data_IF_391108838003
#
_entry.id   IF_391108838003
#
_cell.length_a   1.000
_cell.length_b   1.000
_cell.length_c   1.000
_cell.angle_alpha   90.00
_cell.angle_beta   90.00
_cell.angle_gamma   90.00
#
_symmetry.space_group_name_H-M   'P 1'
#
loop_
_entity.id
_entity.type
_entity.pdbx_description
1 polymer ?
#
# COMPACT_ATOMS: atom_id res chain seq x y z
N UNK A 1 -10.06 -13.28 11.14
CA UNK A 1 -10.75 -11.73 11.13
C UNK A 1 -10.79 -11.12 9.82
N UNK A 2 -11.80 -10.18 9.80
CA UNK A 2 -12.10 -9.37 8.24
C UNK A 2 -11.10 -8.08 8.05
N UNK A 3 -11.04 -8.19 6.83
CA UNK A 3 -10.43 -6.78 6.09
C UNK A 3 -11.73 -6.18 5.43
N UNK A 4 -12.24 -5.00 5.47
CA UNK A 4 -12.93 -4.10 4.69
C UNK A 4 -12.02 -3.05 4.10
N UNK A 5 -11.90 -3.15 2.77
CA UNK A 5 -11.16 -2.59 1.73
C UNK A 5 -12.13 -1.43 1.39
N UNK A 6 -11.70 0.05 1.57
CA UNK A 6 -12.56 0.77 0.73
C UNK A 6 -11.71 1.22 -0.32
N UNK A 7 -12.34 1.70 -1.46
CA UNK A 7 -11.77 1.71 -2.51
C UNK A 7 -12.15 3.17 -3.25
N UNK A 8 -11.16 4.07 -3.63
CA UNK A 8 -11.50 5.80 -3.51
C UNK A 8 -11.46 6.12 -4.94
N UNK A 9 -11.88 7.04 -5.48
CA UNK A 9 -11.65 7.77 -7.05
C UNK A 9 -11.17 6.47 -8.30
N UNK A 10 -10.80 7.09 -9.32
CA UNK A 10 -10.22 6.07 -10.72
C UNK A 10 -8.95 5.09 -10.11
N UNK A 11 -8.18 5.21 -9.78
CA UNK A 11 -6.75 4.52 -9.20
C UNK A 11 -7.48 3.67 -8.18
N UNK A 12 -7.50 3.75 -6.86
CA UNK A 12 -8.13 3.19 -5.73
C UNK A 12 -9.21 2.13 -6.38
N UNK A 13 -10.16 2.26 -7.23
CA UNK A 13 -10.82 1.29 -7.66
C UNK A 13 -10.40 0.23 -8.45
N UNK A 14 -9.39 0.57 -9.52
CA UNK A 14 -8.95 0.07 -10.26
C UNK A 14 -7.82 -0.83 -9.68
N UNK A 15 -6.77 -0.61 -8.70
CA UNK A 15 -5.98 -1.53 -7.85
C UNK A 15 -6.66 -2.13 -6.86
N UNK A 16 -8.08 -1.64 -6.50
CA UNK A 16 -8.82 -2.59 -6.04
C UNK A 16 -9.19 -3.95 -6.53
N UNK A 17 -9.74 -3.58 -7.42
CA UNK A 17 -10.84 -4.53 -8.67
C UNK A 17 -9.24 -5.78 -8.99
N UNK A 18 -8.12 -5.09 -9.26
CA UNK A 18 -6.91 -6.13 -9.49
C UNK A 18 -6.43 -6.79 -8.34
N UNK A 19 -6.34 -6.37 -7.34
CA UNK A 19 -6.11 -6.92 -5.50
C UNK A 19 -7.30 -7.90 -5.86
N UNK A 20 -8.07 -8.11 -5.47
CA UNK A 20 -9.06 -8.70 -5.84
C UNK A 20 -9.07 -10.15 -5.83
N UNK A 21 -8.73 -10.02 -7.75
CA UNK A 21 -8.15 -10.93 -8.65
C UNK A 21 -7.41 -11.79 -8.07
N UNK A 22 -6.20 -11.05 -7.85
CA UNK A 22 -5.20 -11.82 -7.12
C UNK A 22 -5.57 -12.36 -5.94
N UNK A 23 -6.12 -12.16 -5.06
CA UNK A 23 -6.60 -12.67 -3.54
C UNK A 23 -7.47 -13.84 -3.72
N UNK A 24 -8.61 -13.67 -4.63
CA UNK A 24 -9.59 -14.69 -5.32
C UNK A 24 -8.47 -15.86 -5.91
N UNK A 25 -8.06 -15.46 -6.65
CA UNK A 25 -7.12 -16.57 -7.90
C UNK A 25 -5.85 -17.47 -6.79
N UNK A 26 -5.00 -16.46 -5.91
CA UNK A 26 -4.61 -17.28 -5.00
C UNK A 26 -5.17 -18.05 -3.94
N UNK A 27 -6.18 -17.51 -3.92
CA UNK A 27 -7.00 -18.42 -2.59
C UNK A 27 -7.72 -20.20 -2.83
N UNK A 28 -8.02 -19.60 -4.24
CA UNK A 28 -8.45 -21.08 -5.37
C UNK A 28 -7.31 -21.89 -5.92
N UNK A 29 -6.39 -21.69 -5.91
CA UNK A 29 -4.85 -21.63 -6.03
C UNK A 29 -4.31 -23.42 -5.23
N UNK A 30 -4.66 -24.73 -5.49
CA UNK A 30 -4.73 -25.82 -5.39
C UNK A 30 -5.35 -26.15 -3.95
N UNK A 31 -4.96 -27.65 -3.73
CA UNK A 31 -6.46 -28.21 -2.76
C UNK A 31 -5.81 -27.52 -0.92
N UNK A 32 -5.98 -26.82 -0.96
CA UNK A 32 -5.48 -26.24 0.89
C UNK A 32 -6.24 -25.65 1.22
N UNK A 33 -7.09 -26.45 1.81
CA UNK A 33 -8.56 -26.25 2.69
C UNK A 33 -8.73 -25.06 3.68
N UNK A 34 -7.61 -25.11 4.57
CA UNK A 34 -7.44 -24.38 5.79
C UNK A 34 -6.95 -22.54 4.98
N UNK A 35 -5.76 -22.59 4.28
CA UNK A 35 -5.32 -21.69 3.53
C UNK A 35 -6.34 -20.94 2.68
N UNK A 36 -7.23 -21.53 2.10
CA UNK A 36 -7.97 -20.80 1.28
C UNK A 36 -9.43 -20.73 2.39
N UNK A 37 -9.70 -21.38 3.52
CA UNK A 37 -11.06 -20.75 4.19
C UNK A 37 -9.89 -19.53 5.01
N UNK A 38 -9.06 -19.35 5.51
CA UNK A 38 -8.84 -17.73 6.14
C UNK A 38 -8.45 -16.82 4.98
N UNK A 39 -7.86 -17.08 3.89
CA UNK A 39 -7.84 -15.75 2.78
C UNK A 39 -9.76 -15.31 2.74
N UNK A 40 -10.53 -16.40 2.23
CA UNK A 40 -11.67 -16.71 2.02
C UNK A 40 -12.53 -15.61 3.50
N UNK A 41 -12.40 -16.25 4.61
CA UNK A 41 -13.05 -15.47 5.98
C UNK A 41 -12.72 -13.74 5.81
N UNK A 42 -11.00 -13.32 5.64
CA UNK A 42 -10.39 -12.40 5.56
C UNK A 42 -10.96 -11.10 4.71
N UNK A 43 -11.53 -11.68 3.14
CA UNK A 43 -11.44 -10.64 2.33
C UNK A 43 -12.69 -10.91 1.41
N UNK A 44 -13.56 -11.91 1.80
CA UNK A 44 -14.70 -12.53 1.23
C UNK A 44 -16.15 -12.50 2.15
N UNK A 45 -17.24 -12.59 2.33
CA UNK A 45 -18.26 -13.02 2.15
C UNK A 45 -18.96 -13.83 1.31
N UNK A 46 -19.02 -15.13 1.83
CA UNK A 46 -19.44 -16.48 1.33
C UNK A 46 -21.37 -16.39 1.37
N UNK A 47 -21.90 -16.59 0.31
CA UNK A 47 -23.54 -16.37 0.07
C UNK A 47 -23.59 -17.91 0.35
N UNK A 48 -24.63 -18.03 0.33
CA UNK A 48 -25.77 -19.72 0.77
C UNK A 48 -25.57 -20.56 -0.48
N UNK A 49 -25.47 -19.73 -1.87
CA UNK A 49 -24.63 -20.64 -2.99
C UNK A 49 -23.30 -21.16 -3.14
N UNK A 50 -22.62 -20.29 -2.18
CA UNK A 50 -20.80 -20.88 -2.27
C UNK A 50 -20.45 -19.30 -3.23
N UNK A 51 -21.12 -18.41 -3.58
CA UNK A 51 -20.44 -17.16 -4.08
C UNK A 51 -19.73 -16.23 -3.39
N UNK A 52 -18.54 -15.88 -3.74
CA UNK A 52 -17.45 -14.94 -3.02
C UNK A 52 -18.06 -13.64 -3.48
N UNK A 53 -18.26 -13.05 -2.53
CA UNK A 53 -18.62 -11.28 -2.45
C UNK A 53 -17.74 -10.69 -1.64
N UNK A 54 -17.32 -9.75 -2.54
CA UNK A 54 -15.91 -8.73 -2.19
C UNK A 54 -16.01 -8.42 -1.07
N UNK A 55 -15.52 -8.28 0.26
CA UNK A 55 -15.58 -7.13 1.76
C UNK A 55 -14.88 -5.53 1.28
N UNK A 56 -16.05 -5.19 -0.03
CA UNK A 56 -15.26 -3.61 -0.38
C UNK A 56 -16.53 -2.76 -0.33
N UNK A 57 -15.89 -1.18 -0.60
CA UNK A 57 -16.87 -0.19 -0.63
C UNK A 57 -16.28 0.45 -2.05
N UNK A 58 -16.91 0.61 -2.78
CA UNK A 58 -16.69 0.96 -4.25
C UNK A 58 -16.98 2.63 -4.53
N UNK A 59 -15.94 3.93 -4.32
CA UNK A 59 -16.48 5.09 -4.12
C UNK A 59 -15.49 5.92 -5.03
N UNK A 60 -16.20 6.83 -6.09
CA UNK A 60 -16.08 7.57 -7.18
C UNK A 60 -16.96 8.54 -7.39
N UNK A 61 -16.39 9.70 -7.82
CA UNK A 61 -17.78 10.48 -8.50
C UNK A 61 -18.25 10.47 -9.43
N UNK A 62 -17.56 9.63 -10.48
CA UNK A 62 -18.04 8.95 -12.18
C UNK A 62 -18.41 7.54 -11.93
N UNK A 63 -19.66 7.24 -12.65
CA UNK A 63 -20.07 5.94 -12.55
C UNK A 63 -19.09 5.07 -13.68
N UNK A 64 -18.27 5.76 -14.51
CA UNK A 64 -17.86 4.76 -15.73
C UNK A 64 -16.68 3.73 -15.17
N UNK A 65 -16.19 4.22 -14.01
CA UNK A 65 -15.13 3.23 -13.30
C UNK A 65 -15.57 2.36 -12.94
N UNK A 66 -16.54 2.70 -11.86
CA UNK A 66 -16.78 1.72 -10.67
C UNK A 66 -18.16 0.49 -12.16
N UNK A 67 -18.54 1.13 -12.40
CA UNK A 67 -19.18 0.10 -13.44
C UNK A 67 -18.41 -0.94 -14.21
N UNK A 68 -17.13 -0.42 -14.84
CA UNK A 68 -16.54 -1.23 -15.61
C UNK A 68 -15.72 -2.42 -14.63
N UNK A 69 -15.28 -2.04 -13.39
CA UNK A 69 -14.77 -2.92 -12.19
C UNK A 69 -15.91 -4.00 -11.82
N UNK A 70 -17.39 -3.56 -11.14
CA UNK A 70 -18.17 -4.51 -11.49
C UNK A 70 -18.15 -5.15 -12.39
N UNK A 71 -18.96 -4.58 -13.55
CA UNK A 71 -18.40 -5.71 -15.03
C UNK A 71 -17.82 -6.85 -14.67
N UNK A 72 -15.85 -6.31 -14.43
CA UNK A 72 -14.67 -7.53 -14.41
C UNK A 72 -15.12 -8.21 -13.72
N UNK A 73 -15.26 -7.82 -12.61
CA UNK A 73 -15.12 -9.19 -11.80
C UNK A 73 -16.76 -9.92 -11.72
N UNK A 74 -17.66 -9.45 -11.69
CA UNK A 74 -18.98 -10.62 -12.28
C UNK A 74 -18.18 -11.19 -13.90
N UNK A 75 -17.97 -10.99 -14.66
CA UNK A 75 -17.64 -11.67 -15.68
C UNK A 75 -16.75 -13.08 -15.82
N UNK A 76 -15.87 -12.61 -14.57
CA UNK A 76 -14.95 -13.60 -14.20
C UNK A 76 -15.01 -14.63 -13.20
N UNK A 77 -16.72 -15.16 -12.75
CA UNK A 77 -17.35 -15.94 -12.54
C UNK A 77 -16.66 -16.57 -10.84
N UNK A 78 -15.48 -15.51 -10.24
CA UNK A 78 -14.81 -16.14 -9.50
C UNK A 78 -14.88 -15.75 -8.00
N UNK A 79 -15.71 -14.32 -8.87
CA UNK A 79 -15.71 -13.44 -7.29
C UNK A 79 -16.71 -12.20 -7.28
N UNK A 80 -17.45 -11.01 -6.84
CA UNK A 80 -18.57 -9.78 -7.03
C UNK A 80 -18.07 -9.32 -6.09
N UNK A 81 -18.46 -7.79 -6.61
CA UNK A 81 -19.03 -6.87 -5.36
C UNK A 81 -20.44 -7.22 -5.06
N UNK A 82 -20.44 -6.49 -3.65
CA UNK A 82 -22.18 -6.79 -3.38
C UNK A 82 -22.73 -5.63 -4.05
N UNK A 83 -24.29 -5.99 -4.04
CA UNK A 83 -24.81 -4.93 -4.91
C UNK A 83 -24.95 -3.79 -4.27
N UNK A 84 -24.57 -3.71 -2.96
CA UNK A 84 -25.26 -2.17 -2.44
C UNK A 84 -23.58 -1.47 -2.05
N UNK A 85 -22.47 -2.18 -2.44
CA UNK A 85 -21.20 -1.63 -2.07
C UNK A 85 -20.50 -1.09 -2.92
N UNK A 86 -21.28 -0.04 -3.31
CA UNK A 86 -20.74 1.01 -4.37
C UNK A 86 -21.47 2.07 -4.34
N UNK A 87 -20.40 3.58 -4.68
CA UNK A 87 -21.31 4.83 -4.99
C UNK A 87 -20.85 5.55 -5.95
N UNK A 88 -21.66 6.12 -6.43
CA UNK A 88 -21.19 7.22 -7.60
C UNK A 88 -21.77 8.30 -7.44
N UNK A 89 -21.41 9.58 -8.33
CA UNK A 89 -21.93 10.57 -8.64
C UNK A 89 -22.16 10.89 -10.24
N UNK A 90 -22.13 11.75 -10.32
CA UNK A 90 -22.55 12.40 -12.26
C UNK A 90 -21.32 13.53 -12.10
N UNK A 91 -20.92 13.87 -11.31
CA UNK A 91 -20.07 15.14 -11.29
C UNK A 91 -18.69 14.88 -10.39
N UNK A 92 -17.60 14.62 -11.34
CA UNK A 92 -16.64 14.60 -10.65
C UNK A 92 -15.69 15.60 -9.76
N UNK A 93 -14.56 15.84 -9.04
CA UNK A 93 -13.95 16.71 -8.26
C UNK A 93 -13.09 17.63 -8.64
N UNK A 94 -12.63 17.36 -10.34
CA UNK A 94 -11.85 18.05 -11.21
C UNK A 94 -10.94 18.30 -11.08
N UNK A 95 -10.03 17.04 -10.10
CA UNK A 95 -8.83 17.09 -9.53
C UNK A 95 -7.83 18.10 -8.64
N UNK A 96 -9.05 18.55 -8.10
CA UNK A 96 -9.03 19.77 -6.90
C UNK A 96 -9.69 18.73 -5.48
N UNK A 97 -8.31 18.74 -5.16
CA UNK A 97 -8.25 17.78 -3.47
C UNK A 97 -9.04 18.70 -2.31
N UNK A 98 -9.21 20.02 -2.46
CA UNK A 98 -10.54 20.75 -1.62
C UNK A 98 -12.07 21.18 -2.35
N UNK A 99 -12.25 20.73 -3.26
CA UNK A 99 -13.49 20.38 -3.90
C UNK A 99 -13.68 18.58 -3.36
N UNK A 100 -13.03 17.97 -3.29
CA UNK A 100 -13.06 16.90 -3.05
C UNK A 100 -13.28 16.71 -1.12
N UNK A 101 -12.72 17.18 -0.90
CA UNK A 101 -12.34 16.96 1.09
C UNK A 101 -13.97 18.28 1.38
N UNK A 102 -13.85 19.05 0.66
CA UNK A 102 -14.32 20.25 1.38
C UNK A 102 -16.44 20.27 1.16
N UNK A 103 -16.50 19.81 -0.19
CA UNK A 103 -17.79 19.68 -0.78
C UNK A 103 -18.49 18.20 -1.05
N UNK A 104 -17.41 17.67 -1.73
CA UNK A 104 -18.05 16.07 -1.85
C UNK A 104 -18.23 15.21 -0.39
N UNK A 105 -16.88 15.54 -0.06
CA UNK A 105 -17.11 14.46 1.58
C UNK A 105 -18.43 15.08 2.36
N UNK A 106 -18.33 16.13 2.91
CA UNK A 106 -19.46 16.18 3.76
C UNK A 106 -20.86 16.20 3.17
N UNK A 107 -20.75 16.13 1.62
CA UNK A 107 -22.45 15.90 0.82
C UNK A 107 -23.05 15.07 1.32
N UNK A 108 -21.98 14.36 1.22
CA UNK A 108 -22.21 12.42 0.81
C UNK A 108 -21.74 11.71 2.03
N UNK A 109 -20.91 11.84 3.25
CA UNK A 109 -20.80 11.66 4.60
C UNK A 109 -21.67 10.14 4.39
N UNK A 110 -23.23 10.62 5.53
CA UNK A 110 -23.48 9.89 5.68
C UNK A 110 -23.99 8.66 5.09
N UNK A 111 -23.98 8.69 3.35
CA UNK A 111 -24.72 7.58 2.22
C UNK A 111 -23.16 6.91 2.67
N UNK A 112 -22.08 7.37 2.70
CA UNK A 112 -20.37 6.20 2.40
C UNK A 112 -20.45 5.43 3.84
N UNK A 113 -20.79 6.41 4.78
CA UNK A 113 -20.66 5.92 6.61
C UNK A 113 -21.52 4.51 6.67
N UNK A 114 -22.57 4.42 6.24
CA UNK A 114 -23.54 4.04 6.24
C UNK A 114 -22.93 2.73 5.61
N UNK A 115 -23.08 2.92 3.89
CA UNK A 115 -22.38 1.59 3.18
C UNK A 115 -20.83 0.65 3.77
N UNK A 116 -20.11 1.60 4.56
CA UNK A 116 -18.83 0.92 4.99
C UNK A 116 -19.57 0.26 6.35
N UNK A 117 -20.40 0.83 7.37
CA UNK A 117 -20.94 0.29 8.69
C UNK A 117 -21.83 -1.09 8.28
N UNK A 118 -21.82 -1.16 6.85
CA UNK A 118 -23.13 -2.38 6.82
C UNK A 118 -22.12 -3.32 6.32
N UNK A 119 -20.86 -2.93 5.52
CA UNK A 119 -19.71 -4.15 5.60
C UNK A 119 -18.85 -4.23 6.71
N UNK A 120 -18.83 -3.10 7.67
CA UNK A 120 -18.24 -3.79 8.72
C UNK A 120 -18.90 -4.34 9.70
N UNK A 121 -20.40 -4.72 9.84
CA UNK A 121 -21.41 -5.43 10.48
C UNK A 121 -21.54 -6.65 10.15
N UNK A 122 -21.59 -6.87 8.46
CA UNK A 122 -21.48 -8.12 7.77
C UNK A 122 -19.71 -9.01 8.38
N UNK A 123 -18.88 -8.61 9.36
CA UNK A 123 -17.79 -8.99 9.86
C UNK A 123 -18.10 -9.92 10.72
N UNK A 124 -17.68 -11.03 11.66
CA UNK A 124 -17.33 -11.44 12.42
C UNK A 124 -16.87 -11.04 13.38
N UNK A 125 -15.75 -10.31 12.73
CA UNK A 125 -14.53 -9.34 13.70
C UNK A 125 -13.82 -8.73 12.47
N UNK A 126 -13.70 -7.21 12.46
CA UNK A 126 -13.27 -6.48 11.96
C UNK A 126 -11.62 -6.55 12.55
N UNK A 127 -10.87 -6.82 11.76
CA UNK A 127 -9.23 -6.12 12.04
C UNK A 127 -9.17 -5.17 11.47
N UNK A 128 -9.55 -4.48 10.73
CA UNK A 128 -8.78 -3.21 10.02
C UNK A 128 -9.54 -2.69 9.05
N UNK A 129 -9.23 -1.66 8.61
CA UNK A 129 -9.68 -0.69 7.31
C UNK A 129 -9.07 -0.98 6.47
N UNK A 130 -9.13 -1.09 5.47
CA UNK A 130 -7.29 -0.85 4.14
C UNK A 130 -8.51 0.38 3.14
N UNK A 131 -7.90 1.29 3.02
CA UNK A 131 -8.33 2.55 1.80
C UNK A 131 -7.07 2.57 0.83
N UNK A 132 -7.63 1.88 -0.25
CA UNK A 132 -7.22 2.22 -1.92
C UNK A 132 -7.49 3.51 -2.28
N UNK A 133 -6.24 4.28 -2.49
CA UNK A 133 -6.18 5.74 -3.24
C UNK A 133 -4.74 6.21 -3.92
N UNK A 134 -5.29 7.22 -4.72
CA UNK A 134 -3.95 7.92 -5.50
C UNK A 134 -3.84 9.40 -4.31
N UNK A 135 -3.02 9.68 -4.25
CA UNK A 135 -2.49 11.16 -3.41
C UNK A 135 -2.93 12.49 -4.69
N UNK A 136 -2.83 11.90 -6.11
CA UNK A 136 -2.60 13.17 -7.09
C UNK A 136 -3.98 13.98 -7.21
N UNK A 137 -4.78 12.63 -7.13
CA UNK A 137 -6.76 13.19 -7.57
C UNK A 137 -6.90 14.00 -6.96
N UNK A 138 -8.66 14.17 -7.50
CA UNK A 138 -9.31 14.88 -6.53
C UNK A 138 -10.32 14.49 -5.53
N UNK A 139 -11.01 13.38 -6.30
CA UNK A 139 -11.77 12.46 -5.38
C UNK A 139 -10.84 11.34 -4.98
N UNK A 140 -10.19 10.89 -5.21
CA UNK A 140 -9.00 9.44 -4.40
C UNK A 140 -8.42 10.49 -3.05
N UNK A 141 -7.59 11.42 -3.53
CA UNK A 141 -7.22 12.08 -2.06
C UNK A 141 -7.76 12.83 -1.29
N UNK A 142 -9.04 13.83 -1.83
CA UNK A 142 -9.92 14.73 -0.91
C UNK A 142 -10.39 14.14 -0.44
N UNK A 143 -11.89 13.50 -1.21
CA UNK A 143 -12.97 12.63 -0.61
C UNK A 143 -11.83 11.72 0.02
N UNK A 144 -11.11 10.95 -0.15
CA UNK A 144 -11.09 9.83 0.40
C UNK A 144 -9.99 9.97 2.14
N UNK A 145 -9.74 11.28 2.06
CA UNK A 145 -8.60 11.69 3.44
C UNK A 145 -9.62 12.00 3.79
N UNK A 146 -11.02 13.09 3.69
CA UNK A 146 -11.99 13.12 4.28
C UNK A 146 -13.46 11.90 4.99
N UNK A 147 -13.06 11.15 4.12
CA UNK A 147 -13.77 9.80 4.52
C UNK A 147 -12.76 8.69 5.84
N UNK A 148 -11.25 9.21 5.35
CA UNK A 148 -10.32 8.68 6.42
C UNK A 148 -10.91 8.93 7.90
N UNK A 149 -10.84 10.27 7.82
CA UNK A 149 -10.96 11.10 9.10
C UNK A 149 -12.39 10.68 9.67
N UNK A 150 -13.43 10.82 8.89
CA UNK A 150 -14.72 9.69 9.31
C UNK A 150 -14.53 8.13 10.06
N UNK A 151 -13.86 7.57 8.86
CA UNK A 151 -13.54 5.95 9.60
C UNK A 151 -12.82 6.18 10.87
N UNK A 152 -11.94 7.27 10.68
CA UNK A 152 -11.02 7.20 12.70
C UNK A 152 -12.25 7.46 13.65
N UNK A 153 -12.87 8.68 13.43
CA UNK A 153 -13.87 9.27 14.39
C UNK A 153 -14.99 7.96 14.44
N UNK A 154 -15.05 6.90 13.60
CA UNK A 154 -16.14 6.10 13.75
C UNK A 154 -16.03 4.70 14.03
N UNK A 155 -14.44 4.26 14.22
CA UNK A 155 -14.01 2.88 14.42
C UNK A 155 -12.78 3.58 14.85
N UNK A 156 -12.06 4.14 16.21
CA UNK A 156 -11.26 4.54 16.69
C UNK A 156 -10.36 3.37 17.22
N UNK A 157 -10.64 2.18 17.60
CA UNK A 157 -10.13 1.27 17.91
C UNK A 157 -9.61 0.65 16.75
N UNK A 158 -10.14 1.15 15.58
CA UNK A 158 -9.87 -0.50 14.45
C UNK A 158 -8.58 0.70 14.20
N UNK A 159 -7.73 -0.76 13.31
CA UNK A 159 -6.26 -0.43 12.52
C UNK A 159 -6.87 0.19 11.26
N UNK A 160 -6.30 1.36 10.54
CA UNK A 160 -6.86 2.02 9.52
C UNK A 160 -4.94 1.74 8.64
N UNK A 161 -5.02 1.58 7.51
CA UNK A 161 -4.13 1.26 6.37
C UNK A 161 -4.79 2.12 5.28
N UNK A 162 -3.93 3.03 5.35
CA UNK A 162 -3.85 3.67 3.73
C UNK A 162 -2.78 2.97 2.72
N UNK A 163 -3.06 2.20 1.32
CA UNK A 163 -2.39 2.24 0.39
C UNK A 163 -2.64 3.70 -0.68
N UNK A 164 -1.63 4.25 -0.63
CA UNK A 164 -1.41 5.22 -1.90
C UNK A 164 -0.42 5.05 -2.87
N UNK A 165 -1.02 4.77 -4.23
CA UNK A 165 -0.54 5.43 -5.18
C UNK A 165 0.24 6.65 -5.63
N UNK A 166 1.97 7.10 -5.46
CA UNK A 166 2.14 7.61 -5.50
C UNK A 166 2.42 8.21 -7.02
N UNK A 167 1.92 9.96 -7.90
CA UNK A 167 2.23 10.19 -8.87
C UNK A 167 3.61 9.81 -9.75
N UNK A 168 3.24 9.71 -10.86
CA UNK A 168 4.73 9.90 -11.78
C UNK A 168 5.46 11.33 -11.18
N UNK A 169 6.58 11.41 -11.23
CA UNK A 169 7.32 13.01 -11.18
C UNK A 169 7.54 13.73 -12.12
N UNK A 170 7.21 13.46 -13.15
CA UNK A 170 6.92 14.01 -14.89
C UNK A 170 5.57 15.07 -14.72
N UNK A 171 5.06 14.54 -14.23
CA UNK A 171 3.52 15.12 -13.48
C UNK A 171 2.14 14.50 -14.56
N UNK A 172 1.35 14.14 -13.99
CA UNK A 172 -0.18 13.71 -15.02
C UNK A 172 -0.95 14.92 -14.33
N UNK A 173 -1.09 15.70 -13.38
CA UNK A 173 -1.88 16.92 -13.16
C UNK A 173 -1.40 17.38 -12.60
N UNK A 174 -1.37 19.16 -13.37
CA UNK A 174 -0.65 20.35 -12.86
C UNK A 174 -0.21 20.56 -11.23
N UNK A 175 -1.95 20.75 -10.88
CA UNK A 175 -2.01 20.38 -9.25
C UNK A 175 -2.19 19.27 -8.10
N UNK A 176 -0.95 17.64 -8.92
CA UNK A 176 -1.09 16.83 -7.85
C UNK A 176 -0.02 17.25 -6.62
N UNK A 177 0.61 17.79 -7.07
CA UNK A 177 1.58 18.26 -5.68
C UNK A 177 1.30 19.00 -4.52
N UNK A 178 0.04 19.68 -4.57
CA UNK A 178 -1.10 20.64 -3.42
C UNK A 178 -1.70 19.50 -3.20
N UNK A 179 -2.18 18.40 -4.19
CA UNK A 179 -3.10 17.36 -3.26
C UNK A 179 -2.30 16.50 -2.92
N UNK A 180 -0.95 15.89 -3.00
CA UNK A 180 -0.40 15.35 -2.21
C UNK A 180 -0.17 15.47 -0.90
N UNK A 181 0.35 16.73 -0.99
CA UNK A 181 0.92 17.48 0.57
C UNK A 181 -0.46 17.63 1.35
N UNK A 182 -1.53 18.25 0.84
CA UNK A 182 -2.68 18.22 1.87
C UNK A 182 -3.43 16.81 2.22
N UNK A 183 -3.42 16.17 1.28
CA UNK A 183 -3.46 14.57 1.56
C UNK A 183 -2.62 13.64 2.56
N UNK A 184 -1.26 13.88 2.25
CA UNK A 184 -0.26 13.37 3.13
C UNK A 184 0.00 13.70 4.59
N UNK A 185 0.20 14.98 4.35
CA UNK A 185 -0.13 15.56 6.00
C UNK A 185 -0.95 15.18 7.47
N UNK A 186 -2.67 15.10 6.45
CA UNK A 186 -3.65 14.94 7.16
C UNK A 186 -3.76 13.73 7.22
N UNK A 187 -3.73 12.21 6.09
CA UNK A 187 -3.37 10.80 6.61
C UNK A 187 -2.11 10.65 7.41
N UNK A 188 -1.29 11.29 7.65
CA UNK A 188 -0.20 10.98 8.96
C UNK A 188 -0.75 11.07 9.79
N UNK A 189 -1.61 12.09 10.11
CA UNK A 189 -2.08 11.88 11.69
C UNK A 189 -3.51 10.88 11.70
N UNK A 190 -4.32 10.37 10.74
CA UNK A 190 -5.23 9.56 10.51
C UNK A 190 -5.08 8.07 10.50
N UNK A 191 -3.81 8.10 9.70
CA UNK A 191 -3.63 6.57 9.51
C UNK A 191 -2.91 5.78 10.88
N UNK A 192 -2.99 4.58 10.67
CA UNK A 192 -2.08 3.71 11.54
C UNK A 192 -0.23 3.31 10.84
N UNK A 193 -0.55 3.17 9.54
CA UNK A 193 0.27 2.72 8.44
C UNK A 193 0.07 3.20 7.00
N UNK A 194 0.75 3.59 6.49
CA UNK A 194 1.13 4.20 4.66
C UNK A 194 1.62 3.49 4.11
N UNK A 195 0.87 2.33 3.29
CA UNK A 195 1.83 1.84 2.12
C UNK A 195 1.86 2.39 0.94
N UNK A 196 3.06 2.95 0.32
CA UNK A 196 3.67 3.49 -0.40
C UNK A 196 4.03 3.32 -2.12
N UNK A 197 3.19 2.78 -3.22
CA UNK A 197 3.63 2.01 -4.27
C UNK A 197 3.84 3.40 -5.04
N UNK A 198 5.30 4.10 -6.39
CA UNK A 198 5.20 5.33 -7.13
C UNK A 198 5.13 4.31 -8.59
N UNK A 199 4.19 5.27 -9.07
CA UNK A 199 4.11 5.03 -10.46
C UNK A 199 5.40 5.04 -11.12
N UNK A 200 6.39 5.68 -10.64
CA UNK A 200 8.09 5.44 -11.73
C UNK A 200 8.40 4.51 -12.03
N UNK A 201 8.53 3.64 -10.35
CA UNK A 201 9.07 2.62 -10.36
C UNK A 201 8.24 1.26 -10.24
N UNK A 202 6.95 0.92 -10.04
CA UNK A 202 6.31 0.14 -10.76
C UNK A 202 6.31 0.21 -12.31
N UNK A 203 6.08 0.75 -13.06
CA UNK A 203 6.32 1.10 -14.56
C UNK A 203 7.49 1.20 -15.22
N UNK A 204 9.11 1.05 -14.20
CA UNK A 204 10.30 0.53 -14.52
C UNK A 204 10.40 -1.15 -14.21
N UNK A 205 9.46 -1.73 -13.04
CA UNK A 205 9.22 -2.70 -13.63
C UNK A 205 8.81 -3.54 -14.48
N UNK A 206 7.32 -2.92 -14.83
CA UNK A 206 6.70 -3.52 -15.99
C UNK A 206 7.65 -2.94 -17.08
N UNK A 207 8.52 -2.53 -17.39
CA UNK A 207 9.55 -2.13 -18.27
C UNK A 207 10.47 -3.32 -18.93
N UNK A 208 11.18 -2.94 -17.46
CA UNK A 208 12.64 -3.95 -17.62
C UNK A 208 12.34 -5.19 -17.19
N UNK A 209 11.62 -5.64 -15.93
CA UNK A 209 11.69 -6.85 -15.37
C UNK A 209 10.61 -7.70 -16.32
N UNK A 210 9.65 -7.30 -16.14
CA UNK A 210 8.38 -7.90 -17.36
C UNK A 210 8.52 -8.03 -18.83
N UNK A 211 9.21 -7.12 -18.92
CA UNK A 211 9.52 -7.14 -20.73
C UNK A 211 8.24 -6.56 -21.44
N UNK A 212 7.30 -5.75 -20.53
CA UNK A 212 6.03 -5.37 -21.31
C UNK A 212 6.44 -4.16 -22.26
N UNK A 213 6.15 -4.15 -23.80
CA UNK A 213 6.58 -3.28 -24.62
C UNK A 213 5.49 -2.03 -24.50
N UNK A 214 4.42 -2.07 -24.67
CA UNK A 214 3.11 -0.92 -24.37
C UNK A 214 2.58 -1.66 -23.06
N UNK A 215 3.14 -0.49 -21.76
CA UNK A 215 2.78 -0.24 -20.36
C UNK A 215 1.42 0.16 -20.27
N UNK A 216 0.33 -0.40 -19.94
CA UNK A 216 -1.21 -0.05 -19.60
C UNK A 216 -1.35 0.23 -18.30
N UNK A 217 -1.83 1.13 -17.50
CA UNK A 217 -2.31 0.78 -16.26
C UNK A 217 -3.09 -0.56 -15.23
N UNK A 218 -3.34 -0.50 -16.32
CA UNK A 218 -3.86 -2.45 -15.64
C UNK A 218 -3.02 -3.45 -15.42
N UNK A 219 -1.75 -3.25 -16.10
CA UNK A 219 -0.36 -3.93 -15.89
C UNK A 219 0.39 -3.11 -15.06
N UNK A 220 0.44 -1.62 -14.14
CA UNK A 220 0.88 -1.14 -13.35
C UNK A 220 0.36 -1.46 -12.34
N UNK A 221 -1.40 -1.69 -12.30
CA UNK A 221 -1.95 -2.08 -10.97
C UNK A 221 -2.26 -3.40 -10.66
N UNK A 222 -1.43 -4.34 -11.61
CA UNK A 222 -1.06 -6.09 -11.38
C UNK A 222 -0.54 -6.03 -10.53
N UNK A 223 0.64 -5.36 -10.74
CA UNK A 223 1.86 -5.21 -9.95
C UNK A 223 1.74 -4.87 -8.21
N UNK A 224 1.10 -4.11 -8.91
CA UNK A 224 0.68 -3.08 -6.83
C UNK A 224 0.14 -4.06 -6.25
N UNK A 225 -0.99 -4.86 -7.19
CA UNK A 225 -1.98 -5.80 -6.99
C UNK A 225 -1.51 -6.98 -6.25
N UNK A 226 -0.38 -7.72 -6.98
CA UNK A 226 0.34 -8.63 -6.74
C UNK A 226 1.26 -8.62 -4.84
N UNK A 227 1.86 -7.00 -5.24
CA UNK A 227 3.21 -6.67 -3.99
C UNK A 227 1.99 -6.84 -3.02
N UNK A 228 0.70 -5.82 -2.90
CA UNK A 228 -0.62 -5.61 -2.03
C UNK A 228 -0.58 -7.46 -1.46
N UNK A 229 -1.08 -8.39 -2.78
CA UNK A 229 -1.26 -9.87 -2.21
C UNK A 229 -0.49 -10.88 -1.51
N UNK A 230 0.71 -10.53 -1.73
CA UNK A 230 1.79 -10.92 -0.91
C UNK A 230 2.12 -10.76 0.36
N UNK A 231 1.64 -9.42 0.60
CA UNK A 231 1.51 -8.97 2.29
C UNK A 231 0.30 -9.13 2.95
N UNK A 232 -1.09 -9.22 2.22
CA UNK A 232 -2.32 -9.65 3.20
C UNK A 232 -2.09 -10.93 3.05
N UNK A 233 -2.09 -11.70 2.06
CA UNK A 233 -2.53 -13.03 2.17
C UNK A 233 -1.88 -13.83 3.34
N UNK A 234 -3.01 -15.15 4.04
CA UNK A 234 -2.42 -15.34 4.85
C UNK A 234 -0.91 -16.16 5.21
N UNK A 235 -0.44 -16.00 6.50
CA UNK A 235 1.24 -16.10 6.73
C UNK A 235 1.16 -16.60 8.58
N UNK A 236 2.38 -17.74 8.82
CA UNK A 236 2.51 -17.77 10.06
C UNK A 236 3.55 -16.65 10.58
N UNK A 237 2.99 -16.18 11.77
CA UNK A 237 4.04 -15.37 12.29
C UNK A 237 4.54 -15.69 13.46
N UNK A 238 5.59 -15.63 13.96
CA UNK A 238 6.14 -15.23 15.02
C UNK A 238 5.28 -15.78 16.73
N UNK A 239 3.73 -14.65 16.41
CA UNK A 239 3.10 -15.69 17.46
C UNK A 239 2.16 -16.52 17.54
N UNK A 240 1.71 -17.02 15.97
CA UNK A 240 0.79 -17.82 15.46
C UNK A 240 1.17 -19.18 15.91
N UNK A 241 1.43 -19.58 16.76
CA UNK A 241 1.87 -21.07 17.59
C UNK A 241 1.45 -22.17 16.45
N UNK A 242 1.94 -22.10 14.57
CA UNK A 242 1.79 -22.85 13.88
C UNK A 242 0.04 -22.89 13.10
N UNK A 243 -0.45 -21.58 13.69
CA UNK A 243 -1.88 -21.04 13.06
C UNK A 243 -1.54 -20.23 12.00
N UNK A 244 -2.36 -19.73 11.01
CA UNK A 244 -2.38 -18.54 10.11
C UNK A 244 -2.60 -17.75 10.88
N UNK A 245 -2.35 -16.45 11.03
CA UNK A 245 -2.19 -15.60 11.92
C UNK A 245 -3.77 -14.74 10.96
N UNK A 246 -4.53 -14.45 12.38
CA UNK A 246 -5.81 -14.12 11.53
C UNK A 246 -5.93 -12.44 12.06
N UNK A 247 -5.04 -11.74 12.27
CA UNK A 247 -4.72 -10.16 12.28
C UNK A 247 -3.96 -9.68 11.63
N UNK A 248 -3.74 -9.77 10.65
CA UNK A 248 -2.77 -9.63 9.26
C UNK A 248 -2.55 -7.80 9.84
N UNK A 249 -3.44 -6.86 9.74
CA UNK A 249 -2.89 -5.46 9.89
C UNK A 249 -2.72 -5.01 10.88
N UNK A 250 -2.84 -5.53 11.82
CA UNK A 250 -3.08 -5.38 13.82
C UNK A 250 -0.88 -5.77 13.41
N UNK A 251 -0.56 -7.06 13.27
CA UNK A 251 0.83 -7.73 13.50
C UNK A 251 1.30 -7.08 12.44
N UNK A 252 1.31 -6.50 11.60
CA UNK A 252 2.05 -5.60 10.39
C UNK A 252 2.18 -4.23 10.81
N UNK A 253 0.98 -3.39 11.23
CA UNK A 253 1.07 -2.15 12.22
C UNK A 253 1.95 -1.95 13.17
N UNK A 254 1.50 -3.10 13.90
CA UNK A 254 2.95 -3.17 15.27
C UNK A 254 3.85 -3.60 15.18
N UNK A 255 4.15 -4.32 13.76
CA UNK A 255 5.84 -4.82 13.88
C UNK A 255 6.71 -3.51 12.60
N UNK A 256 5.72 -2.72 12.17
CA UNK A 256 6.66 -1.84 11.09
C UNK A 256 6.28 -0.34 11.78
N UNK A 257 5.26 0.60 12.55
CA UNK A 257 4.91 1.27 13.07
C UNK A 257 5.00 1.77 14.12
N UNK A 258 6.29 1.32 14.67
CA UNK A 258 6.41 1.20 16.44
C UNK A 258 6.47 2.27 16.75
N UNK A 259 6.57 3.72 15.96
CA UNK A 259 6.33 5.14 17.12
C UNK A 259 5.25 6.01 16.00
N UNK A 260 4.60 6.45 16.18
CA UNK A 260 3.75 7.73 15.19
C UNK A 260 4.32 8.09 14.61
N UNK A 261 5.82 8.47 14.78
CA UNK A 261 6.36 9.81 13.74
C UNK A 261 6.98 8.71 12.32
N UNK A 262 6.74 7.61 12.66
CA UNK A 262 7.28 7.05 11.62
C UNK A 262 5.90 5.89 10.79
N UNK A 263 5.61 6.66 9.93
CA UNK A 263 4.62 5.86 9.18
C UNK A 263 4.50 4.74 7.76
N UNK A 264 5.27 5.59 7.13
CA UNK A 264 5.81 4.75 5.70
C UNK A 264 6.33 3.97 5.31
N UNK A 265 5.18 3.16 4.50
CA UNK A 265 6.42 1.48 4.33
C UNK A 265 6.40 1.60 3.08
N UNK A 266 7.40 1.34 2.63
CA UNK A 266 8.05 0.80 1.73
C UNK A 266 7.74 -0.84 0.92
N UNK A 267 7.51 -0.68 -0.09
CA UNK A 267 7.26 -2.92 -0.91
C UNK A 267 8.57 -3.03 -2.04
N UNK A 268 9.04 -3.94 -1.33
CA UNK A 268 9.66 -4.58 -2.40
C UNK A 268 9.48 -6.35 -2.90
N UNK A 269 9.15 -6.85 -3.68
CA UNK A 269 9.24 -8.25 -3.90
C UNK A 269 9.82 -8.70 -4.79
N UNK A 270 9.98 -10.15 -4.85
CA UNK A 270 10.75 -10.87 -5.81
C UNK A 270 10.36 -11.94 -5.61
N UNK A 271 10.67 -13.20 -6.63
CA UNK A 271 11.27 -12.63 -8.17
C UNK A 271 10.08 -11.93 -8.83
N UNK A 272 10.43 -10.93 -9.63
CA UNK A 272 9.67 -10.15 -10.65
C UNK A 272 9.70 -10.92 -12.05
N UNK A 273 8.94 -11.68 -12.98
CA UNK A 273 9.72 -11.98 -14.10
C UNK A 273 8.33 -12.40 -14.71
N UNK A 274 8.31 -12.57 -16.09
CA UNK A 274 7.52 -12.56 -17.17
C UNK A 274 7.14 -14.21 -17.24
N UNK A 275 5.67 -14.38 -17.05
CA UNK A 275 4.88 -15.72 -17.11
C UNK A 275 6.01 -16.60 -17.80
N UNK A 276 6.62 -16.51 -18.92
CA UNK A 276 7.08 -17.42 -19.44
C UNK A 276 8.28 -18.26 -19.25
N UNK A 277 8.62 -16.88 -18.40
CA UNK A 277 10.25 -17.45 -17.70
C UNK A 277 10.42 -18.15 -16.35
N UNK A 278 9.43 -18.24 -15.86
CA UNK A 278 9.08 -18.72 -14.64
C UNK A 278 8.99 -20.24 -14.62
N UNK A 279 8.92 -21.03 -15.70
CA UNK A 279 9.19 -22.69 -15.98
C UNK A 279 10.80 -22.73 -16.52
N UNK A 280 11.66 -22.20 -16.38
CA UNK A 280 12.73 -21.91 -16.93
C UNK A 280 13.92 -21.63 -15.59
N UNK A 281 13.39 -20.69 -14.36
CA UNK A 281 14.25 -20.17 -13.26
C UNK A 281 13.96 -21.30 -12.47
N UNK A 282 15.23 -21.29 -11.90
CA UNK A 282 15.56 -22.17 -10.48
C UNK A 282 15.71 -21.41 -9.82
N UNK A 283 14.44 -21.17 -8.08
CA UNK A 283 14.44 -20.92 -6.94
C UNK A 283 15.01 -21.29 -5.99
N UNK A 284 16.17 -20.18 -5.53
CA UNK A 284 16.79 -20.45 -4.40
C UNK A 284 16.94 -19.43 -3.43
N UNK A 285 16.68 -19.93 -2.04
CA UNK A 285 16.21 -18.76 -1.34
C UNK A 285 17.68 -17.91 -0.57
N UNK A 286 18.45 -18.54 -0.77
CA UNK A 286 20.22 -17.72 -0.49
C UNK A 286 20.18 -16.72 -1.53
N UNK A 287 19.97 -17.17 -2.81
CA UNK A 287 20.17 -15.67 -4.09
C UNK A 287 19.03 -15.00 -3.80
N UNK A 288 17.43 -15.12 -3.69
CA UNK A 288 17.05 -14.07 -3.55
C UNK A 288 17.01 -13.70 -2.33
N UNK A 289 17.29 -13.83 -0.87
CA UNK A 289 17.58 -13.07 -0.09
C UNK A 289 18.57 -12.07 -0.06
N UNK A 290 19.77 -13.01 -0.26
CA UNK A 290 20.75 -12.17 -0.84
C UNK A 290 20.65 -10.30 -1.83
N UNK A 291 19.78 -11.12 -2.49
CA UNK A 291 19.43 -9.94 -3.68
C UNK A 291 18.31 -8.45 -3.03
N UNK A 292 17.57 -9.54 -2.02
CA UNK A 292 16.12 -8.51 -1.08
C UNK A 292 16.94 -7.80 0.03
N UNK A 293 18.09 -8.05 0.44
CA UNK A 293 18.78 -7.58 1.48
C UNK A 293 20.12 -6.31 0.56
N UNK A 294 20.06 -6.58 -0.08
CA UNK A 294 21.06 -5.60 -1.24
C UNK A 294 20.50 -4.47 -1.18
N UNK A 295 18.76 -5.03 -2.27
CA UNK A 295 17.88 -3.94 -2.69
C UNK A 295 17.31 -3.29 -1.47
N UNK A 296 17.23 -3.66 0.05
CA UNK A 296 17.23 -2.68 1.22
C UNK A 296 18.40 -2.11 1.27
N UNK A 297 19.51 -2.40 1.27
CA UNK A 297 20.77 -1.49 1.67
C UNK A 297 20.69 -0.39 0.55
N UNK A 298 20.57 -0.19 -0.68
CA UNK A 298 20.86 0.37 -1.49
C UNK A 298 19.67 1.45 -2.20
N UNK A 299 18.36 1.22 -1.40
CA UNK A 299 16.93 1.64 -1.97
C UNK A 299 16.64 1.27 -3.32
N UNK A 300 17.09 0.09 -3.80
CA UNK A 300 16.23 -0.17 -4.74
C UNK A 300 15.16 -0.93 -4.87
N UNK A 301 14.02 -0.79 -5.56
CA UNK A 301 12.82 -1.66 -5.41
C UNK A 301 12.58 -2.38 -6.81
N UNK A 302 13.80 -2.57 -7.39
CA UNK A 302 14.01 -3.43 -8.59
C UNK A 302 16.00 -4.41 -8.43
N UNK A 303 15.67 -6.07 -9.36
CA UNK A 303 17.23 -6.23 -9.11
C UNK A 303 18.13 -5.79 -9.92
N UNK A 304 17.95 -5.43 -11.15
CA UNK A 304 18.93 -4.55 -12.22
C UNK A 304 19.12 -2.89 -11.74
N UNK A 305 18.16 -2.54 -10.58
CA UNK A 305 18.83 -1.23 -9.93
C UNK A 305 19.61 -1.52 -8.75
N UNK A 306 19.96 -2.49 -8.52
CA UNK A 306 20.94 -2.91 -7.29
C UNK A 306 22.13 -2.43 -7.10
N UNK A 307 23.22 -1.34 -6.71
CA UNK A 307 24.10 -1.00 -6.30
C UNK A 307 24.88 -1.56 -5.25
N UNK A 308 25.58 -2.67 -5.60
CA UNK A 308 26.35 -3.51 -4.96
C UNK A 308 28.00 -3.58 -4.26
N UNK A 309 28.06 -1.85 -4.42
CA UNK A 309 28.90 -0.80 -3.82
C UNK A 309 28.38 -0.42 -2.39
N UNK A 310 27.12 -0.01 -2.39
CA UNK A 310 26.36 0.70 -1.19
C UNK A 310 26.20 -0.90 -0.15
N UNK A 311 27.04 -0.50 1.37
CA UNK A 311 27.57 -1.41 1.97
C UNK A 311 26.64 -0.67 3.22
N UNK A 312 26.52 -0.94 4.24
CA UNK A 312 25.62 -0.99 6.05
C UNK A 312 27.40 -0.34 6.29
N UNK A 313 26.97 0.73 7.38
CA UNK A 313 28.16 1.61 7.89
C UNK A 313 29.06 0.70 8.84
N UNK A 314 30.31 0.30 8.80
CA UNK A 314 30.82 -0.07 10.09
C UNK A 314 31.07 0.44 11.24
N UNK A 315 29.99 1.04 11.72
CA UNK A 315 30.35 1.96 13.34
C UNK A 315 28.42 2.93 13.28
N UNK A 316 28.86 3.49 14.29
CA UNK A 316 27.28 4.15 14.83
C UNK A 316 27.44 5.22 13.70
N UNK A 317 27.93 5.90 12.91
CA UNK A 317 27.87 7.11 12.05
C UNK A 317 27.83 6.95 11.21
N UNK A 318 27.04 8.15 10.49
CA UNK A 318 25.92 8.31 9.41
C UNK A 318 26.33 8.37 7.88
N UNK A 319 27.74 7.81 8.27
CA UNK A 319 28.95 8.03 6.96
C UNK A 319 29.15 7.25 5.72
N UNK A 320 27.85 7.25 4.70
CA UNK A 320 27.89 6.09 3.36
C UNK A 320 26.91 7.12 3.30
N UNK A 321 27.21 7.87 2.00
CA UNK A 321 26.22 8.26 0.75
C UNK A 321 25.42 7.71 -0.18
N UNK A 322 24.22 7.30 0.60
CA UNK A 322 23.19 6.06 -0.22
C UNK A 322 22.89 5.31 0.44
N UNK A 323 23.07 4.88 1.96
CA UNK A 323 23.01 3.81 2.40
C UNK A 323 21.39 3.99 2.96
N UNK A 324 20.35 2.93 3.08
CA UNK A 324 19.16 3.32 3.37
C UNK A 324 18.73 2.66 4.88
N UNK A 325 18.68 3.62 6.04
CA UNK A 325 18.28 3.04 7.34
C UNK A 325 16.99 3.00 7.37
N UNK A 326 16.53 1.60 8.46
CA UNK A 326 15.04 1.10 8.31
C UNK A 326 15.11 1.44 9.99
N UNK A 327 13.77 1.76 10.07
CA UNK A 327 13.00 1.60 12.04
C UNK A 327 12.95 0.15 11.74
N UNK A 328 12.28 -0.49 10.89
CA UNK A 328 11.76 -1.92 11.17
C UNK A 328 11.52 -2.45 9.96
N UNK A 329 11.59 -3.73 9.71
CA UNK A 329 11.06 -4.95 8.55
C UNK A 329 10.92 -5.59 8.57
N UNK A 330 9.33 -6.09 7.98
CA UNK A 330 8.84 -7.06 7.68
C UNK A 330 9.35 -8.02 6.48
N UNK A 331 9.77 -8.89 6.80
CA UNK A 331 10.27 -9.96 5.47
C UNK A 331 9.00 -11.37 5.82
N UNK A 332 8.14 -11.51 4.29
CA UNK A 332 7.77 -12.63 3.81
C UNK A 332 7.80 -13.70 2.85
N UNK A 333 8.12 -14.52 3.29
CA UNK A 333 8.35 -15.75 2.93
C UNK A 333 7.68 -16.48 2.68
N UNK A 334 7.40 -16.93 1.12
CA UNK A 334 5.92 -17.86 0.50
C UNK A 334 6.81 -18.97 -0.44
N UNK A 335 6.57 -20.24 0.00
CA UNK A 335 6.89 -21.02 -1.06
C UNK A 335 7.36 -22.40 -0.95
N UNK A 336 7.98 -23.27 -1.33
CA UNK A 336 9.03 -24.46 -0.85
C UNK A 336 10.09 -23.97 0.34
N UNK A 337 10.23 -25.16 1.43
CA UNK A 337 11.64 -25.21 2.19
C UNK A 337 11.72 -24.28 2.87
N UNK A 338 10.27 -23.51 2.64
CA UNK A 338 10.41 -21.69 3.64
C UNK A 338 11.38 -22.09 5.33
N UNK A 339 10.99 -23.15 5.74
CA UNK A 339 11.17 -23.14 7.34
C UNK A 339 13.17 -23.45 7.20
N UNK A 340 13.31 -24.07 6.26
CA UNK A 340 14.83 -23.83 6.41
C UNK A 340 15.33 -23.10 6.03
N UNK A 341 15.40 -21.75 6.09
CA UNK A 341 15.67 -20.80 5.21
C UNK A 341 16.13 -19.92 6.20
N UNK A 342 18.07 -19.65 6.27
CA UNK A 342 18.17 -18.37 7.43
C UNK A 342 17.94 -17.09 6.94
N UNK A 343 17.82 -15.76 7.79
CA UNK A 343 17.51 -14.92 7.82
C UNK A 343 18.16 -14.01 8.53
N UNK A 344 19.07 -14.23 9.12
CA UNK A 344 20.43 -13.75 9.92
C UNK A 344 20.75 -12.78 9.20
N UNK A 345 20.94 -12.84 7.68
CA UNK A 345 21.59 -11.37 6.91
C UNK A 345 20.59 -10.19 7.18
N UNK A 346 19.57 -10.14 7.84
CA UNK A 346 18.55 -9.35 8.15
C UNK A 346 18.41 -8.84 9.28
N UNK A 347 18.94 -9.66 10.30
CA UNK A 347 19.29 -8.94 11.77
C UNK A 347 20.44 -8.26 11.93
N UNK A 348 21.34 -7.69 11.38
CA UNK A 348 22.61 -6.62 11.38
C UNK A 348 22.00 -5.47 11.48
N UNK A 349 22.40 -5.39 13.13
CA UNK A 349 22.28 -4.17 13.77
C UNK A 349 22.45 -2.65 12.89
N UNK A 350 23.35 -2.59 12.05
CA UNK A 350 23.91 -1.64 11.19
C UNK A 350 22.39 -1.06 10.44
N UNK A 351 21.60 -2.19 10.00
CA UNK A 351 20.72 -1.84 9.19
C UNK A 351 19.21 -0.94 9.63
N UNK A 352 19.52 -1.40 10.95
CA UNK A 352 18.60 -0.35 11.79
C UNK A 352 18.75 1.08 12.59
N UNK A 353 17.88 1.25 12.79
CA UNK A 353 18.09 2.73 14.13
C UNK A 353 18.35 2.05 15.49
N UNK A 354 19.55 3.12 15.71
CA UNK A 354 20.76 2.69 17.39
C UNK A 354 19.44 2.35 18.53
N UNK A 355 18.07 2.97 18.31
CA UNK A 355 17.06 3.05 19.58
C UNK A 355 16.11 1.51 19.17
N UNK A 356 16.16 0.69 18.42
CA UNK A 356 15.27 -0.26 18.52
C UNK A 356 16.48 -1.47 18.14
N UNK A 357 16.36 -2.79 19.04
CA UNK A 357 17.39 -3.18 18.75
C UNK A 357 16.69 -4.41 17.81
N UNK A 358 17.94 -5.05 17.02
CA UNK A 358 17.69 -5.93 15.75
C UNK A 358 16.32 -6.70 15.47
N UNK A 359 16.34 -7.56 16.77
CA UNK A 359 15.50 -8.76 17.31
C UNK A 359 13.95 -8.13 16.86
N UNK A 360 13.71 -7.06 17.29
CA UNK A 360 12.12 -6.47 17.73
C UNK A 360 11.85 -5.70 16.60
N UNK A 361 13.08 -5.24 15.68
CA UNK A 361 13.17 -4.49 14.18
C UNK A 361 13.23 -5.24 13.32
N UNK A 362 13.22 -6.64 13.08
CA UNK A 362 13.41 -7.39 12.11
C UNK A 362 11.99 -8.54 12.57
N UNK A 363 11.16 -8.03 11.77
CA UNK A 363 9.47 -9.49 11.29
C UNK A 363 10.02 -10.70 10.69
N UNK A 364 9.63 -12.04 11.11
CA UNK A 364 9.78 -12.67 9.50
C UNK A 364 8.52 -13.44 9.69
N UNK A 365 7.28 -13.60 8.60
CA UNK A 365 6.02 -14.43 8.49
C UNK A 365 6.65 -15.10 7.12
N UNK A 366 6.34 -16.18 7.46
CA UNK A 366 6.52 -17.59 6.47
C UNK A 366 5.17 -18.21 5.96
N UNK A 367 5.16 -19.11 4.76
CA UNK A 367 4.05 -19.45 4.51
C UNK A 367 4.58 -20.69 3.25
N UNK A 368 4.54 -21.79 3.84
CA UNK A 368 4.02 -23.06 2.63
C UNK A 368 3.87 -23.18 1.55
N UNK A 369 2.89 -22.21 1.33
CA UNK A 369 2.23 -21.90 0.22
C UNK A 369 3.05 -21.01 -0.89
N UNK A 370 3.10 -21.61 -2.17
CA UNK A 370 3.86 -20.64 -3.34
C UNK A 370 2.57 -19.61 -3.43
N UNK A 371 3.16 -18.19 -4.11
CA UNK A 371 1.92 -17.02 -4.42
C UNK A 371 2.55 -16.86 -6.09
N UNK A 372 1.70 -16.81 -6.50
CA UNK A 372 1.56 -15.61 -7.86
C UNK A 372 1.96 -16.92 -8.91
N UNK A 373 2.07 -17.87 -8.55
CA UNK A 373 3.02 -19.37 -9.47
C UNK A 373 4.35 -19.64 -9.56
N UNK A 374 5.09 -18.60 -8.78
CA UNK A 374 6.51 -19.00 -7.88
C UNK A 374 6.83 -19.46 -7.63
N UNK A 375 7.50 -20.62 -7.38
CA UNK A 375 7.96 -21.61 -6.42
C UNK A 375 8.23 -21.09 -4.81
N UNK A 376 9.33 -19.82 -5.30
CA UNK A 376 9.63 -19.38 -3.52
C UNK A 376 9.53 -17.78 -4.20
N UNK A 377 8.86 -17.48 -2.91
CA UNK A 377 8.90 -15.67 -3.14
C UNK A 377 9.13 -14.91 -1.80
N UNK A 378 9.83 -13.68 -2.06
CA UNK A 378 9.96 -12.62 -0.61
C UNK A 378 9.33 -11.41 -1.16
N UNK A 379 8.53 -10.98 0.29
CA UNK A 379 8.36 -9.90 0.06
C UNK A 379 8.70 -8.58 1.13
N UNK A 380 9.44 -7.99 1.44
CA UNK A 380 9.56 -7.13 2.12
C UNK A 380 9.04 -5.78 2.08
N UNK A 381 8.51 -5.79 3.48
CA UNK A 381 7.81 -4.17 3.75
C UNK A 381 8.59 -3.33 4.86
N UNK A 382 9.35 -2.28 4.45
CA UNK A 382 10.27 -1.57 5.39
C UNK A 382 10.12 -0.42 5.45
N UNK A 383 9.82 -0.16 6.66
CA UNK A 383 10.07 1.66 7.64
C UNK A 383 11.17 1.94 7.22
N UNK A 384 11.54 2.56 6.16
CA UNK A 384 12.75 3.35 6.09
C UNK A 384 13.11 4.75 5.16
N UNK A 385 14.44 5.38 5.24
CA UNK A 385 14.46 6.16 4.53
C UNK A 385 13.99 6.12 2.99
N UNK A 386 13.60 5.35 2.65
CA UNK A 386 13.50 4.81 0.86
C UNK A 386 12.52 5.74 0.47
N UNK A 387 11.48 6.28 1.12
CA UNK A 387 10.38 7.60 0.49
C UNK A 387 10.81 8.90 1.06
N UNK A 388 12.16 9.33 1.59
CA UNK A 388 12.07 10.75 1.67
C UNK A 388 12.72 11.64 0.65
N UNK A 389 13.32 10.50 -0.36
CA UNK A 389 13.58 11.47 -2.11
C UNK A 389 12.34 11.62 -2.99
N UNK A 390 11.16 10.28 -2.54
CA UNK A 390 10.00 11.24 -3.36
C UNK A 390 9.02 12.90 -2.64
N UNK A 391 9.37 12.06 -1.48
CA UNK A 391 8.33 13.00 -0.30
C UNK A 391 9.09 14.84 -0.59
N UNK A 392 10.71 14.63 -0.32
CA UNK A 392 11.13 15.84 -0.59
C UNK A 392 10.92 16.49 -1.50
N UNK A 393 10.84 15.72 -2.77
CA UNK A 393 10.08 16.42 -4.37
C UNK A 393 9.07 16.89 -4.19
N UNK A 394 8.33 16.04 -4.01
CA UNK A 394 6.58 16.66 -3.79
C UNK A 394 6.66 18.17 -3.23
N UNK A 395 7.10 17.57 -2.10
CA UNK A 395 7.01 19.10 -1.19
C UNK A 395 7.90 20.24 -1.72
N UNK A 396 9.04 20.51 -2.11
CA UNK A 396 9.31 21.29 -2.81
C UNK A 396 8.68 21.95 -3.97
N UNK A 397 8.22 20.87 -4.79
CA UNK A 397 7.52 21.36 -6.15
C UNK A 397 6.32 22.47 -5.29
N UNK A 398 5.72 21.62 -4.27
CA UNK A 398 4.06 22.38 -4.28
C UNK A 398 4.64 23.48 -3.62
N UNK A 399 5.93 23.64 -2.67
CA UNK A 399 6.28 25.15 -2.48
C UNK A 399 6.71 25.93 -3.00
N UNK A 400 7.54 25.87 -3.94
CA UNK A 400 7.53 26.87 -5.29
C UNK A 400 6.67 27.19 -6.31
N UNK A 401 5.23 26.34 -6.28
CA UNK A 401 4.01 26.60 -6.77
C UNK A 401 3.47 27.87 -5.73
N UNK A 402 3.61 27.22 -4.63
CA UNK A 402 2.94 28.10 -3.31
C UNK A 402 3.24 29.92 -3.21
N UNK A 403 5.16 29.41 -3.53
CA UNK A 403 5.60 30.49 -3.26
C UNK A 403 5.41 31.45 -4.28
N UNK A 404 4.76 31.37 -5.52
CA UNK A 404 4.48 31.69 -6.77
C UNK A 404 2.85 31.82 -6.90
N UNK A 405 2.02 31.63 -5.81
CA UNK A 405 0.79 31.55 -6.00
C UNK A 405 -0.14 30.92 -6.63
N UNK A 406 0.65 30.09 -7.39
CA UNK A 406 0.16 29.42 -8.58
C UNK A 406 -0.97 28.46 -7.93
N UNK A 407 -2.10 28.29 -9.15
CA UNK A 407 -3.78 27.49 -8.79
C UNK A 407 -4.00 27.69 -7.52
N UNK A 408 -3.66 28.68 -5.93
CA UNK A 408 -4.25 28.62 -4.68
C UNK A 408 -5.58 28.46 -5.17
N UNK A 409 -6.12 29.81 -5.70
CA UNK A 409 -7.68 30.27 -5.57
C UNK A 409 -8.44 29.27 -6.17
N UNK A 410 -7.89 28.16 -6.92
CA UNK A 410 -8.78 26.94 -6.76
C UNK A 410 -9.29 26.31 -5.77
N UNK A 411 -8.18 26.29 -5.12
CA UNK A 411 -8.21 25.21 -3.17
C UNK A 411 -9.20 26.44 -2.16
N UNK A 412 -8.82 27.66 -2.23
CA UNK A 412 -9.58 29.17 -1.54
C UNK A 412 -11.03 28.81 -2.04
N UNK A 413 -11.38 28.75 -3.66
CA UNK A 413 -12.76 29.06 -4.03
C UNK A 413 -14.00 27.47 -2.81
N UNK A 414 -13.02 26.59 -2.64
CA UNK A 414 -13.72 25.53 -1.98
C UNK A 414 -12.90 25.56 -0.43
N UNK A 415 -13.16 25.75 0.43
CA UNK A 415 -12.56 26.66 1.90
C UNK A 415 -11.38 26.44 1.88
N UNK A 416 -10.24 26.26 1.37
CA UNK A 416 -9.11 26.08 1.88
C UNK A 416 -8.25 27.01 1.56
N UNK A 417 -7.55 27.52 3.52
CA UNK A 417 -7.35 28.68 3.11
C UNK A 417 -5.62 28.47 2.95
N UNK A 418 -4.87 29.71 3.10
CA UNK A 418 -3.40 29.59 2.82
C UNK A 418 -2.56 29.25 3.93
N UNK A 419 -3.52 29.00 5.16
CA UNK A 419 -2.66 28.63 6.39
C UNK A 419 -3.04 26.96 6.16
N UNK A 420 -4.11 26.39 5.77
CA UNK A 420 -3.86 25.11 5.77
C UNK A 420 -2.79 24.46 4.88
N UNK A 421 -2.25 24.81 4.05
CA UNK A 421 -0.92 25.05 2.86
C UNK A 421 -0.12 24.87 3.94
N UNK A 422 0.48 25.69 4.80
CA UNK A 422 1.10 26.16 5.82
C UNK A 422 1.52 25.00 6.51
N UNK A 423 0.25 24.59 7.23
CA UNK A 423 0.42 23.72 8.23
C UNK A 423 0.56 22.47 7.54
N UNK A 424 -0.03 21.88 6.15
CA UNK A 424 1.03 20.77 5.42
C UNK A 424 1.90 21.10 5.41
N UNK A 425 2.29 21.95 4.74
CA UNK A 425 4.15 22.14 4.68
C UNK A 425 4.78 21.80 6.13
N UNK A 426 4.10 22.05 7.06
CA UNK A 426 5.44 21.92 8.16
C UNK A 426 4.87 20.83 8.80
N UNK A 427 3.86 19.80 8.39
CA UNK A 427 3.81 18.69 9.14
C UNK A 427 4.79 18.23 8.38
N UNK A 428 4.86 18.06 7.05
CA UNK A 428 5.72 17.31 5.98
C UNK A 428 7.40 17.30 6.32
N UNK A 429 7.97 18.87 6.17
CA UNK A 429 9.05 18.75 6.85
C UNK A 429 9.21 18.41 8.38
N UNK A 430 8.27 18.08 9.06
CA UNK A 430 8.55 17.66 10.11
C UNK A 430 8.94 15.85 10.15
N UNK A 431 7.95 15.43 9.25
CA UNK A 431 8.30 13.71 8.96
C UNK A 431 9.63 13.90 8.28
N UNK A 432 9.84 14.50 7.00
CA UNK A 432 11.07 14.71 6.04
C UNK A 432 12.16 14.82 7.63
N UNK A 433 12.14 15.40 8.20
CA UNK A 433 13.08 15.82 9.49
C UNK A 433 13.35 14.73 10.24
N UNK A 434 12.39 13.94 10.53
CA UNK A 434 12.20 12.70 11.37
C UNK A 434 12.77 11.33 10.81
N UNK A 435 12.56 11.27 9.35
CA UNK A 435 14.05 10.48 8.52
C UNK A 435 14.69 10.56 8.56
N UNK A 436 14.95 11.76 8.24
CA UNK A 436 16.53 12.67 8.09
C UNK A 436 17.49 12.05 9.12
N UNK A 437 16.78 12.17 10.87
CA UNK A 437 17.27 12.06 11.64
C UNK A 437 17.47 10.35 12.08
N UNK A 438 17.09 9.51 11.42
CA UNK A 438 17.40 8.12 11.58
C UNK A 438 18.59 7.92 11.22
N UNK A 439 19.88 8.91 10.44
CA UNK A 439 20.77 8.61 9.75
C UNK A 439 21.88 8.90 11.39
#
# INVERSE_FOLDING_TARGET
MSVVSVQLGQCGNQVGQELFDVLCSDAQDGQRNKYRAISCERFFHQTDRGELEARAVLIDMEPKVINRCVSRATKCSRWSYGSSSHFSQKQGSGNNWANGFCVHGPRHRDVVEEMVRREVERCDRLSGLMALMSVAGGTGSGFGTYLTQCLRDAYPTSFIINHLTWPYSTGEVIVQNYNSVLTLARLYQLSDAIVVHENDTVHKICSQLLNIKHISFSDVNRVIAQQLGGILQPAFTTHSHGFYSRSPIDELVSSLACHPEYKLLSVSSIPQMPSSSIAFTTFSWPGLLKHLRQMLISNTKMEEGIDWQVRPPSGAGCTGSGFNRSVANLLILRGKDVYSTETSGFEEPSLYSSWLPSVEALNVWKCPVPFHKYEKSATLVSNSQALLRPLDHIVAKAWNMFASRAYIHQYIRYGISEEDFLDGFTALEQVISSYKQLC
#
